data_IF_027331803722
#
_entry.id   IF_027331803722
#
_cell.length_a   1.000
_cell.length_b   1.000
_cell.length_c   1.000
_cell.angle_alpha   90.00
_cell.angle_beta   90.00
_cell.angle_gamma   90.00
#
_symmetry.space_group_name_H-M   'P 1'
#
loop_
_entity.id
_entity.type
_entity.pdbx_description
1 polymer ?
#
# COMPACT_ATOMS: atom_id res chain seq x y z
N UNK A 1 -2.58 1.53 13.42
CA UNK A 1 -3.35 1.81 12.86
C UNK A 1 -5.30 1.46 13.21
N UNK A 2 -6.58 1.60 13.50
CA UNK A 2 -7.36 1.32 13.79
C UNK A 2 -8.32 1.11 12.83
N UNK A 3 -9.03 -0.26 13.04
CA UNK A 3 -10.02 -0.79 11.53
C UNK A 3 -11.19 -0.22 12.07
N UNK A 4 -12.25 0.75 11.66
CA UNK A 4 -13.88 0.55 11.84
C UNK A 4 -14.76 -0.23 11.43
N UNK A 5 -13.73 -1.16 10.20
CA UNK A 5 -14.68 -2.52 9.60
C UNK A 5 -15.80 -1.94 8.96
N UNK A 6 -16.34 -2.32 8.32
CA UNK A 6 -17.98 -2.16 7.69
C UNK A 6 -19.26 -2.04 8.75
N UNK A 7 -18.62 -2.02 9.69
CA UNK A 7 -20.24 -2.81 10.65
C UNK A 7 -20.92 -1.40 11.25
N UNK A 8 -21.46 -1.56 12.25
CA UNK A 8 -22.10 -0.39 12.74
C UNK A 8 -21.45 0.51 13.90
N UNK A 9 -19.86 1.04 13.73
CA UNK A 9 -19.20 2.10 14.20
C UNK A 9 -19.59 3.49 13.77
N UNK A 10 -19.53 4.01 14.77
CA UNK A 10 -19.61 5.45 14.13
C UNK A 10 -18.66 6.05 14.21
N UNK A 11 -17.78 6.80 13.07
CA UNK A 11 -17.05 7.29 12.52
C UNK A 11 -16.58 8.53 13.21
N UNK A 12 -17.26 9.37 14.25
CA UNK A 12 -17.56 10.17 15.22
C UNK A 12 -16.62 10.32 16.27
N UNK A 13 -17.19 8.44 16.58
CA UNK A 13 -16.75 8.24 17.77
C UNK A 13 -15.02 8.22 17.52
N UNK A 14 -14.93 7.37 16.57
CA UNK A 14 -13.38 7.28 16.37
C UNK A 14 -12.66 9.23 16.72
N UNK A 15 -13.29 9.40 15.52
CA UNK A 15 -12.64 10.89 15.71
C UNK A 15 -12.30 11.54 17.13
N UNK A 16 -13.51 11.40 18.05
CA UNK A 16 -13.33 12.34 19.07
C UNK A 16 -12.46 11.38 19.87
N UNK A 17 -12.22 10.03 19.73
CA UNK A 17 -11.32 9.02 20.57
C UNK A 17 -9.90 10.12 20.23
N UNK A 18 -9.65 10.33 18.89
CA UNK A 18 -8.55 10.91 18.40
C UNK A 18 -8.17 12.32 19.31
N UNK A 19 -9.30 12.80 19.72
CA UNK A 19 -9.48 14.48 19.85
C UNK A 19 -9.04 14.41 21.35
N UNK A 20 -9.51 13.10 22.05
CA UNK A 20 -9.43 13.52 23.29
C UNK A 20 -7.99 12.47 23.79
N UNK A 21 -7.10 11.76 23.06
CA UNK A 21 -6.39 11.86 23.28
C UNK A 21 -5.23 12.47 23.35
N UNK A 22 -5.46 13.68 22.25
CA UNK A 22 -4.39 14.49 22.38
C UNK A 22 -4.57 15.74 23.16
N UNK A 23 -5.66 16.16 24.00
CA UNK A 23 -6.24 16.84 24.37
C UNK A 23 -5.60 16.10 26.28
N UNK A 24 -5.37 14.96 26.25
CA UNK A 24 -5.01 14.50 27.47
C UNK A 24 -3.40 14.51 27.58
N UNK A 25 -2.85 14.74 26.04
CA UNK A 25 -1.61 15.54 26.09
C UNK A 25 -1.32 16.90 25.90
N UNK A 26 -2.20 17.32 26.88
CA UNK A 26 -2.64 19.04 26.86
C UNK A 26 -2.22 19.98 25.43
N UNK A 27 -2.73 18.97 24.10
CA UNK A 27 -2.70 19.45 23.09
C UNK A 27 -4.03 19.96 22.80
N UNK A 28 -3.98 21.28 21.61
CA UNK A 28 -5.60 21.51 21.35
C UNK A 28 -6.15 20.23 20.61
N UNK A 29 -7.24 20.19 20.64
CA UNK A 29 -8.44 18.71 19.60
C UNK A 29 -8.23 19.13 18.38
N UNK A 30 -8.44 20.80 18.15
CA UNK A 30 -8.85 20.86 17.14
C UNK A 30 -7.87 20.79 15.66
N UNK A 31 -6.53 20.46 16.09
CA UNK A 31 -5.73 20.13 15.88
C UNK A 31 -4.66 18.99 15.35
N UNK A 32 -5.53 17.77 15.91
CA UNK A 32 -5.32 15.93 15.89
C UNK A 32 -4.83 15.73 14.74
N UNK A 33 -4.31 15.60 14.46
CA UNK A 33 -3.58 14.45 13.14
C UNK A 33 -4.83 13.62 12.32
N UNK A 34 -5.61 13.42 12.68
CA UNK A 34 -6.37 12.18 12.43
C UNK A 34 -6.36 12.08 10.69
N UNK A 35 -6.66 10.87 9.98
CA UNK A 35 -6.89 10.54 8.84
C UNK A 35 -7.97 9.30 8.57
N UNK A 36 -8.80 9.16 7.77
CA UNK A 36 -9.68 8.02 7.21
C UNK A 36 -8.92 7.63 5.72
N UNK A 37 -8.98 6.01 5.83
CA UNK A 37 -8.56 6.05 4.27
C UNK A 37 -9.94 4.39 4.21
N UNK A 38 -10.42 4.80 2.82
CA UNK A 38 -11.04 3.61 2.38
C UNK A 38 -9.93 2.04 2.27
N UNK A 39 -9.90 1.22 2.37
CA UNK A 39 -9.06 0.02 2.41
C UNK A 39 -10.00 -1.45 2.56
N UNK A 40 -9.13 -2.29 1.78
CA UNK A 40 -9.79 -3.54 1.43
C UNK A 40 -8.91 -3.94 2.47
N UNK A 41 -9.72 -4.70 3.20
CA UNK A 41 -9.40 -5.32 4.83
C UNK A 41 -9.42 -6.93 4.62
N UNK A 42 -10.47 -7.29 3.88
CA UNK A 42 -10.70 -8.64 3.97
C UNK A 42 -10.94 -9.42 2.23
N UNK A 43 -10.45 -10.46 1.96
CA UNK A 43 -10.68 -11.08 0.88
C UNK A 43 -11.66 -12.37 1.46
N UNK A 44 -12.58 -12.28 0.35
CA UNK A 44 -13.87 -13.71 0.32
C UNK A 44 -13.21 -14.52 -0.07
N UNK A 45 -13.27 -15.99 0.27
CA UNK A 45 -12.68 -17.11 -0.42
C UNK A 45 -12.87 -17.02 -1.62
N UNK A 46 -14.31 -16.49 -2.00
CA UNK A 46 -15.08 -16.46 -3.56
C UNK A 46 -14.79 -15.32 -4.52
N UNK A 47 -13.36 -14.39 -3.82
CA UNK A 47 -12.88 -13.33 -4.44
C UNK A 47 -13.20 -13.06 -6.05
N UNK A 48 -13.49 -12.70 -7.24
CA UNK A 48 -13.30 -12.60 -8.50
C UNK A 48 -13.06 -11.34 -8.53
N UNK A 49 -11.81 -10.75 -8.87
CA UNK A 49 -11.48 -9.48 -9.51
C UNK A 49 -11.90 -8.83 -10.39
N UNK A 50 -12.43 -10.00 -11.77
CA UNK A 50 -12.58 -9.60 -12.88
C UNK A 50 -14.29 -9.08 -12.92
N UNK A 51 -15.13 -9.58 -11.58
CA UNK A 51 -16.65 -9.53 -11.46
C UNK A 51 -16.52 -7.75 -11.29
N UNK A 52 -15.59 -6.82 -10.60
CA UNK A 52 -15.61 -5.74 -10.11
C UNK A 52 -14.35 -4.56 -10.85
N UNK A 53 -14.66 -4.21 -12.06
CA UNK A 53 -13.24 -3.27 -12.11
C UNK A 53 -12.63 -1.83 -11.21
N UNK A 54 -13.67 -1.21 -10.74
CA UNK A 54 -13.76 -0.55 -9.65
C UNK A 54 -12.87 -0.90 -8.58
N UNK A 55 -13.73 -2.19 -7.88
CA UNK A 55 -13.16 -2.75 -6.66
C UNK A 55 -11.33 -3.01 -7.21
N UNK A 56 -11.10 -3.49 -8.06
CA UNK A 56 -9.90 -4.26 -8.93
C UNK A 56 -8.78 -3.17 -8.76
N UNK A 57 -9.31 -1.76 -9.30
CA UNK A 57 -8.23 -0.50 -9.98
C UNK A 57 -8.07 -0.18 -8.46
N UNK A 58 -8.87 0.27 -7.32
CA UNK A 58 -8.36 0.19 -5.72
C UNK A 58 -7.59 -0.66 -5.11
N UNK A 59 -8.11 -1.96 -5.24
CA UNK A 59 -7.11 -3.59 -4.16
C UNK A 59 -5.82 -2.83 -4.92
N UNK A 60 -5.62 -2.96 -6.59
CA UNK A 60 -4.43 -2.67 -7.25
C UNK A 60 -3.87 -1.58 -6.48
N UNK A 61 -4.07 -0.41 -6.60
CA UNK A 61 -3.16 0.34 -6.07
C UNK A 61 -2.95 0.52 -4.41
N UNK A 62 -4.00 0.09 -4.01
CA UNK A 62 -3.46 -0.59 -2.60
C UNK A 62 -2.22 -1.06 -2.14
N UNK A 63 -2.23 -2.12 -2.91
CA UNK A 63 -1.45 -3.24 -3.30
C UNK A 63 0.07 -2.57 -4.00
N UNK A 64 0.33 -2.23 -4.62
CA UNK A 64 1.43 -1.44 -5.65
C UNK A 64 2.18 -0.27 -4.30
N UNK A 65 1.46 0.72 -3.30
CA UNK A 65 1.22 1.45 -2.27
C UNK A 65 1.96 0.94 -0.90
N UNK A 66 1.51 -0.45 -0.75
CA UNK A 66 1.76 -1.25 0.65
C UNK A 66 3.04 -1.66 0.32
N UNK A 67 3.44 -2.22 -1.03
CA UNK A 67 4.54 -2.70 -1.60
C UNK A 67 6.11 -1.87 -1.54
N UNK A 68 5.49 -0.70 -2.32
CA UNK A 68 6.19 0.39 -1.91
C UNK A 68 6.47 1.12 -0.20
N UNK A 69 5.99 1.12 0.71
CA UNK A 69 5.82 1.56 1.89
C UNK A 69 6.77 0.28 2.47
N UNK A 70 6.66 -0.65 2.14
CA UNK A 70 7.12 -2.05 2.79
C UNK A 70 5.72 -2.58 3.92
N UNK A 71 4.68 -2.37 3.51
CA UNK A 71 3.13 -2.99 4.30
C UNK A 71 2.97 -4.28 3.99
N UNK A 72 3.60 -4.82 2.40
CA UNK A 72 3.30 -5.84 1.88
C UNK A 72 4.90 -6.63 1.53
N UNK A 73 5.21 -7.64 1.63
CA UNK A 73 6.33 -8.38 1.43
C UNK A 73 6.12 -9.87 1.23
N UNK A 74 7.24 -10.36 0.61
CA UNK A 74 7.41 -11.18 0.09
C UNK A 74 9.04 -11.85 0.15
N UNK A 75 8.95 -13.02 0.44
CA UNK A 75 9.83 -13.72 0.52
C UNK A 75 10.69 -14.43 -0.66
N UNK A 76 10.45 -13.64 -1.52
CA UNK A 76 10.48 -14.28 -3.15
C UNK A 76 10.94 -12.81 -3.81
N UNK A 77 11.94 -13.27 -4.63
CA UNK A 77 12.26 -12.07 -5.53
C UNK A 77 11.53 -11.82 -6.45
N UNK A 78 11.17 -12.70 -7.33
CA UNK A 78 10.60 -13.32 -8.42
C UNK A 78 9.33 -12.66 -8.21
N UNK A 79 8.65 -12.71 -7.25
CA UNK A 79 7.27 -11.94 -7.17
C UNK A 79 7.04 -10.26 -7.38
N UNK A 80 8.40 -10.08 -6.53
CA UNK A 80 9.01 -8.60 -7.05
C UNK A 80 8.89 -7.98 -8.35
N UNK A 81 9.64 -8.58 -9.13
CA UNK A 81 9.78 -8.75 -10.62
C UNK A 81 8.35 -8.69 -11.33
N UNK A 82 8.02 -9.55 -10.94
CA UNK A 82 6.51 -10.00 -12.04
C UNK A 82 5.18 -9.00 -11.57
N UNK A 83 5.68 -8.66 -10.42
CA UNK A 83 4.60 -7.53 -9.69
C UNK A 83 4.85 -5.87 -10.74
N UNK A 84 6.20 -5.94 -10.60
CA UNK A 84 7.29 -4.43 -11.61
C UNK A 84 6.60 -4.80 -12.98
N UNK A 85 6.84 -6.18 -13.69
CA UNK A 85 6.30 -6.06 -14.94
C UNK A 85 5.20 -5.73 -15.36
N UNK A 86 4.02 -6.38 -14.63
CA UNK A 86 2.75 -6.31 -14.37
C UNK A 86 2.42 -4.72 -14.21
N UNK A 87 3.54 -3.95 -13.18
CA UNK A 87 2.34 -2.30 -13.12
C UNK A 87 3.02 -1.51 -14.14
N UNK A 88 3.77 -2.10 -14.92
CA UNK A 88 5.01 -1.74 -16.15
C UNK A 88 4.16 -1.67 -17.28
N UNK A 89 3.61 -2.99 -17.48
CA UNK A 89 2.43 -3.47 -18.48
C UNK A 89 1.53 -2.60 -18.81
N UNK A 90 0.89 -2.42 -17.22
CA UNK A 90 -0.45 -1.52 -16.77
C UNK A 90 -0.91 -0.41 -17.20
N UNK A 91 0.98 0.27 -17.00
CA UNK A 91 0.57 1.68 -17.68
C UNK A 91 1.46 2.60 -18.82
N UNK A 92 2.00 1.36 -19.49
CA UNK A 92 3.17 1.69 -20.95
C UNK A 92 2.26 0.73 -21.70
N UNK A 93 2.00 -0.78 -21.55
CA UNK A 93 1.59 -1.38 -22.47
C UNK A 93 2.94 -1.79 -22.79
N UNK A 94 2.95 -2.65 -24.32
CA UNK A 94 3.55 -2.97 -24.88
C UNK A 94 5.04 -2.49 -25.44
N UNK A 95 5.15 -0.90 -25.43
CA UNK A 95 6.17 0.16 -25.42
C UNK A 95 7.29 -0.15 -24.08
N UNK A 96 8.62 -1.05 -24.33
CA UNK A 96 9.64 -0.98 -23.53
C UNK A 96 10.61 0.01 -23.78
N UNK A 97 10.61 0.63 -23.20
CA UNK A 97 12.08 1.46 -22.96
C UNK A 97 12.76 1.09 -21.27
N UNK A 98 14.15 1.43 -21.32
CA UNK A 98 15.00 1.04 -20.19
C UNK A 98 15.02 2.09 -19.47
N UNK A 99 14.86 3.63 -19.33
CA UNK A 99 14.41 4.33 -18.29
C UNK A 99 13.11 4.51 -18.09
N UNK A 100 12.10 3.75 -18.58
CA UNK A 100 10.64 4.28 -18.08
C UNK A 100 10.86 2.76 -16.90
N UNK A 101 11.40 1.67 -17.77
CA UNK A 101 11.57 0.49 -16.33
C UNK A 101 11.91 0.83 -14.95
N UNK A 102 13.52 1.62 -15.12
CA UNK A 102 13.84 2.04 -13.97
C UNK A 102 13.42 3.07 -12.66
N UNK A 103 12.32 3.56 -13.93
CA UNK A 103 11.53 4.48 -12.99
C UNK A 103 10.26 3.74 -12.13
N UNK A 104 9.79 2.71 -13.01
CA UNK A 104 8.63 1.91 -12.50
C UNK A 104 9.49 0.74 -11.31
N UNK A 105 10.27 0.38 -11.35
CA UNK A 105 11.18 -0.64 -10.47
C UNK A 105 11.12 0.11 -9.20
N UNK A 106 11.65 1.90 -9.20
CA UNK A 106 11.85 2.48 -7.85
C UNK A 106 10.44 3.39 -7.61
N UNK A 107 9.12 2.94 -8.42
CA UNK A 107 8.10 3.60 -8.07
C UNK A 107 7.74 2.22 -7.31
N UNK A 108 7.54 0.96 -7.64
CA UNK A 108 6.57 -0.13 -7.02
C UNK A 108 7.85 -0.57 -5.79
N UNK A 109 9.06 -0.68 -5.83
CA UNK A 109 9.76 -1.42 -4.67
C UNK A 109 10.32 -0.31 -3.77
N UNK A 110 10.10 -0.97 -2.71
CA UNK A 110 10.47 -0.36 -1.28
C UNK A 110 12.42 -0.14 -1.44
N UNK A 111 13.21 0.68 -1.65
CA UNK A 111 14.51 1.15 -1.92
C UNK A 111 15.63 0.37 -0.40
N UNK A 112 14.91 -0.23 0.53
CA UNK A 112 15.22 -0.78 1.48
C UNK A 112 15.38 -1.93 1.15
N UNK A 113 14.85 -2.70 0.60
CA UNK A 113 14.63 -4.54 -0.08
C UNK A 113 15.85 -4.05 -0.92
N UNK A 114 16.00 -3.30 -1.62
CA UNK A 114 17.12 -3.30 -2.95
C UNK A 114 18.27 -3.51 -1.98
N UNK A 115 18.38 -2.15 -1.37
CA UNK A 115 20.15 -1.90 -0.53
C UNK A 115 20.91 -3.54 0.28
N UNK A 116 19.07 -3.70 0.67
CA UNK A 116 19.68 -4.83 1.72
C UNK A 116 20.36 -6.25 0.95
N UNK A 117 19.56 -6.42 -0.12
CA UNK A 117 19.97 -6.82 -1.07
C UNK A 117 21.60 -7.30 -2.29
N UNK A 118 21.51 -5.87 -2.39
CA UNK A 118 22.80 -5.06 -3.12
C UNK A 118 24.59 -5.51 -1.65
N UNK A 119 23.41 -5.33 -0.75
CA UNK A 119 24.88 -5.29 0.58
C UNK A 119 24.74 -6.77 0.69
N UNK A 120 23.90 -8.21 0.41
CA UNK A 120 24.41 -9.12 0.87
C UNK A 120 25.36 -9.59 -0.98
N UNK A 121 25.00 -9.17 -1.67
CA UNK A 121 25.99 -9.60 -2.72
C UNK A 121 27.50 -9.24 -2.60
N UNK A 122 27.43 -7.98 -2.09
CA UNK A 122 28.90 -7.44 -2.61
C UNK A 122 29.59 -7.68 -1.01
N UNK A 123 28.81 -8.79 -0.37
CA UNK A 123 29.38 -9.48 0.97
C UNK A 123 30.09 -10.57 0.96
N UNK A 124 30.07 -11.54 -0.52
CA UNK A 124 30.99 -12.27 -0.60
C UNK A 124 31.81 -12.43 -1.51
#
# INVERSE_FOLDING_TARGET
>A
MWSLGSGSQHVLDAVSMCEQEEKRQGKEEQHAPWRLYFRKEIFTPWHDSSSDQVSTELIYRQIVHGLKNGDYQSDKEDDYVQLAARHYYVLHGSESSMETTEKIVRECMNMTIIENKWSILHTQ
#
